data_IF_063714928618
#
_entry.id   IF_063714928618
#
_cell.length_a   1.000
_cell.length_b   1.000
_cell.length_c   1.000
_cell.angle_alpha   90.00
_cell.angle_beta   90.00
_cell.angle_gamma   90.00
#
_symmetry.space_group_name_H-M   'P 1'
#
loop_
_entity.id
_entity.type
_entity.pdbx_description
1 polymer ?
#
# COMPACT_ATOMS: atom_id res chain seq x y z
N UNK A 1 -12.14 -19.18 -10.01
CA UNK A 1 -12.28 -17.66 -10.11
C UNK A 1 -11.60 -16.71 -9.17
N UNK A 2 -10.37 -16.12 -9.79
CA UNK A 2 -9.62 -15.45 -9.50
C UNK A 2 -10.27 -14.12 -9.24
N UNK A 3 -10.16 -13.82 -7.94
CA UNK A 3 -11.26 -11.99 -7.44
C UNK A 3 -9.75 -11.22 -7.35
N UNK A 4 -8.86 -11.24 -7.32
CA UNK A 4 -7.60 -10.05 -7.27
C UNK A 4 -7.05 -9.92 -8.14
N UNK A 5 -7.49 -10.17 -9.94
CA UNK A 5 -6.40 -9.53 -10.67
C UNK A 5 -6.71 -7.65 -11.58
N UNK A 6 -8.20 -7.42 -11.36
CA UNK A 6 -8.10 -6.09 -11.81
C UNK A 6 -8.43 -4.51 -10.90
N UNK A 7 -7.17 -4.81 -10.37
CA UNK A 7 -6.54 -3.21 -9.79
C UNK A 7 -5.92 -2.69 -11.22
N UNK A 8 -5.87 -2.31 -12.11
CA UNK A 8 -4.82 -2.20 -13.12
C UNK A 8 -3.56 -1.11 -13.05
N UNK A 9 -4.16 -0.34 -11.67
CA UNK A 9 -2.89 0.88 -11.10
C UNK A 9 -3.71 1.35 -10.02
N UNK A 10 -3.09 1.04 -8.62
CA UNK A 10 -3.24 1.72 -7.61
C UNK A 10 -3.28 2.86 -7.96
N UNK A 11 -4.20 3.94 -7.86
CA UNK A 11 -4.21 5.41 -8.11
C UNK A 11 -2.96 5.92 -7.34
N UNK A 12 -1.76 6.95 -7.70
CA UNK A 12 -1.02 7.61 -6.71
C UNK A 12 -0.88 8.55 -5.56
N UNK A 13 -2.55 8.41 -5.29
CA UNK A 13 -3.27 9.09 -4.58
C UNK A 13 -3.38 8.00 -3.42
N UNK A 14 -2.92 6.84 -3.62
CA UNK A 14 -3.09 5.79 -2.48
C UNK A 14 -1.49 5.05 -1.86
N UNK A 15 -0.47 5.60 -2.81
CA UNK A 15 0.94 5.45 -2.62
C UNK A 15 1.88 6.32 -1.96
N UNK A 16 2.05 6.55 -0.55
CA UNK A 16 2.75 7.85 -0.47
C UNK A 16 3.81 7.64 0.67
N UNK A 17 5.08 8.03 0.26
CA UNK A 17 6.11 7.86 0.83
C UNK A 17 5.80 8.94 2.19
N UNK A 18 6.33 8.52 3.31
CA UNK A 18 6.35 9.27 4.65
C UNK A 18 7.27 9.82 4.71
N UNK A 19 6.90 11.53 4.95
CA UNK A 19 8.31 12.45 5.44
C UNK A 19 8.85 12.32 6.35
N UNK A 20 10.01 11.95 6.95
CA UNK A 20 10.92 11.70 8.04
C UNK A 20 11.06 10.68 8.48
N UNK A 21 10.60 9.63 7.45
CA UNK A 21 10.87 8.13 7.63
C UNK A 21 12.16 7.56 7.19
N UNK A 22 12.94 6.93 7.24
CA UNK A 22 14.16 6.16 6.23
C UNK A 22 13.15 5.03 5.32
N UNK A 23 12.81 5.68 4.43
CA UNK A 23 11.71 5.07 3.57
C UNK A 23 10.52 4.17 3.51
N UNK A 24 9.63 4.66 4.84
CA UNK A 24 8.47 4.03 4.83
C UNK A 24 7.29 4.61 3.89
N UNK A 25 6.91 3.96 3.22
CA UNK A 25 5.60 3.77 2.23
C UNK A 25 4.27 3.57 2.90
N UNK A 26 2.93 4.30 2.94
CA UNK A 26 1.79 4.37 3.22
C UNK A 26 0.85 3.79 2.07
N UNK A 27 0.49 2.66 2.08
CA UNK A 27 -0.61 2.11 1.22
C UNK A 27 -2.22 2.18 1.63
N UNK A 28 -3.26 2.96 0.64
CA UNK A 28 -4.28 3.01 1.24
C UNK A 28 -5.54 2.44 0.39
N UNK A 29 -6.17 1.56 1.26
CA UNK A 29 -7.37 0.77 0.50
C UNK A 29 -8.32 0.67 0.77
N UNK A 30 -9.60 1.22 0.20
CA UNK A 30 -10.88 1.18 0.25
C UNK A 30 -11.51 0.33 0.20
N UNK A 31 -12.05 -0.25 0.81
CA UNK A 31 -13.00 -1.88 0.44
C UNK A 31 -14.84 -1.45 1.11
N UNK A 32 -15.50 -1.63 0.53
CA UNK A 32 -16.80 -1.70 1.57
C UNK A 32 -17.29 -0.97 2.62
N UNK A 33 -16.64 0.39 2.34
CA UNK A 33 -16.34 1.48 3.33
C UNK A 33 -15.70 1.39 4.36
N UNK A 34 -14.88 0.45 4.44
CA UNK A 34 -13.44 0.80 4.96
C UNK A 34 -12.27 1.21 4.53
N UNK A 35 -11.80 1.65 5.48
CA UNK A 35 -10.25 2.37 4.96
C UNK A 35 -9.25 1.17 5.55
N UNK A 36 -8.65 0.49 5.06
CA UNK A 36 -7.57 -0.23 5.46
C UNK A 36 -5.89 1.23 5.12
N UNK A 37 -4.74 0.66 5.93
CA UNK A 37 -3.91 1.25 6.02
C UNK A 37 -2.43 0.18 5.84
N UNK A 38 -2.26 0.17 4.88
CA UNK A 38 -0.98 -0.60 5.17
C UNK A 38 0.48 0.21 4.93
N UNK A 39 1.32 0.11 6.38
CA UNK A 39 3.09 0.34 6.10
C UNK A 39 3.88 -0.13 5.35
N UNK A 40 4.94 -0.12 4.52
CA UNK A 40 5.53 -0.95 4.26
C UNK A 40 7.19 -0.05 3.33
N UNK A 41 7.74 -0.77 2.80
CA UNK A 41 9.33 -0.28 2.78
C UNK A 41 9.57 -0.84 1.33
N UNK A 42 10.58 -0.51 0.22
CA UNK A 42 11.00 -1.37 -0.95
C UNK A 42 12.84 -1.87 -0.02
N UNK A 43 12.75 -2.89 -0.26
CA UNK A 43 13.65 -3.76 0.07
C UNK A 43 14.37 -3.85 -1.58
N UNK A 44 13.94 -3.85 -2.45
CA UNK A 44 14.65 -3.45 -3.80
C UNK A 44 13.62 -2.59 -4.63
N UNK A 45 13.94 -2.40 -6.02
CA UNK A 45 12.99 -2.12 -6.77
C UNK A 45 11.84 -3.06 -6.99
N UNK A 46 11.92 -3.96 -7.02
CA UNK A 46 10.35 -4.98 -7.21
C UNK A 46 9.96 -5.73 -6.29
N UNK A 47 10.85 -5.61 -4.89
CA UNK A 47 10.05 -5.95 -3.22
C UNK A 47 9.67 -4.75 -2.77
N UNK A 48 7.86 -4.95 -2.84
CA UNK A 48 7.85 -4.34 -1.65
C UNK A 48 7.15 -5.00 -0.16
N UNK A 49 7.84 -4.74 0.76
CA UNK A 49 7.52 -5.13 2.24
C UNK A 49 6.58 -4.79 3.04
N UNK A 50 5.37 -5.35 3.64
CA UNK A 50 4.68 -4.77 4.16
C UNK A 50 4.57 -5.27 5.68
N UNK A 51 5.03 -4.04 6.65
CA UNK A 51 5.16 -4.48 8.06
C UNK A 51 3.93 -4.50 8.66
N UNK A 52 2.56 -3.73 8.47
CA UNK A 52 2.08 -3.23 9.37
C UNK A 52 0.29 -3.22 8.55
N UNK A 53 -0.49 -3.60 9.31
CA UNK A 53 -1.77 -2.63 8.88
C UNK A 53 -2.60 -2.76 9.61
N UNK A 54 -3.56 -1.39 9.42
CA UNK A 54 -4.50 -1.51 10.48
C UNK A 54 -5.82 -0.66 9.51
N UNK A 55 -7.08 -0.65 10.50
CA UNK A 55 -8.19 0.00 10.03
C UNK A 55 -8.57 1.51 10.64
#
# INVERSE_FOLDING_TARGET
>A
MELIEDLPKVPKQYFKKLTNTEDIWEIRIVFSNNIFRLLGFFESSQNFIVTNGFT
#
